data_IF_803790068153
#
_entry.id   IF_803790068153
#
_cell.length_a   1.000
_cell.length_b   1.000
_cell.length_c   1.000
_cell.angle_alpha   90.00
_cell.angle_beta   90.00
_cell.angle_gamma   90.00
#
_symmetry.space_group_name_H-M   'P 1'
#
loop_
_entity.id
_entity.type
_entity.pdbx_description
1 polymer ?
#
# COMPACT_ATOMS: atom_id res chain seq x y z
N UNK A 1 -6.80 -34.26 -1.54
CA UNK A 1 -6.44 -32.79 -1.27
C UNK A 1 -7.73 -32.29 -2.20
N UNK A 2 -8.51 -31.20 -1.79
CA UNK A 2 -9.62 -30.19 -2.49
C UNK A 2 -9.53 -29.31 -2.89
N UNK A 3 -8.94 -29.28 -4.38
CA UNK A 3 -8.85 -27.95 -4.86
C UNK A 3 -9.99 -26.90 -5.18
N UNK A 4 -9.51 -25.75 -3.98
CA UNK A 4 -10.20 -24.37 -3.70
C UNK A 4 -9.93 -23.92 -5.13
N UNK A 5 -10.48 -24.17 -6.43
CA UNK A 5 -10.24 -23.80 -7.50
C UNK A 5 -11.74 -22.25 -7.68
N UNK A 6 -12.48 -22.41 -7.27
CA UNK A 6 -13.42 -21.27 -6.98
C UNK A 6 -14.58 -21.54 -8.36
N UNK A 7 -14.33 -22.94 -9.05
CA UNK A 7 -15.12 -23.10 -10.34
C UNK A 7 -16.81 -23.54 -9.44
N UNK A 8 -17.86 -22.68 -9.65
CA UNK A 8 -19.12 -23.43 -10.06
C UNK A 8 -19.40 -23.11 -10.94
N UNK A 9 -19.79 -24.19 -11.58
CA UNK A 9 -20.95 -23.79 -13.01
C UNK A 9 -21.14 -22.75 -13.58
N UNK A 10 -21.31 -21.85 -14.75
CA UNK A 10 -22.16 -21.06 -14.80
C UNK A 10 -21.82 -19.75 -14.57
N UNK A 11 -21.21 -18.66 -15.19
CA UNK A 11 -21.08 -17.21 -14.41
C UNK A 11 -20.18 -17.07 -13.45
N UNK A 12 -19.09 -17.21 -13.22
CA UNK A 12 -18.24 -17.17 -12.06
C UNK A 12 -17.67 -15.84 -12.26
N UNK A 13 -17.72 -14.70 -11.02
CA UNK A 13 -16.94 -13.67 -10.55
C UNK A 13 -15.38 -14.41 -10.86
N UNK A 14 -14.63 -13.63 -11.92
CA UNK A 14 -12.73 -13.56 -11.73
C UNK A 14 -12.15 -12.29 -11.75
N UNK A 15 -11.21 -12.33 -10.41
CA UNK A 15 -10.24 -11.58 -10.32
C UNK A 15 -9.42 -11.19 -11.62
N UNK A 16 -9.37 -10.50 -12.47
CA UNK A 16 -8.88 -9.92 -13.87
C UNK A 16 -7.99 -9.02 -13.31
N UNK A 17 -6.41 -8.73 -12.79
CA UNK A 17 -6.05 -7.88 -11.85
C UNK A 17 -5.60 -6.66 -13.45
N UNK A 18 -5.75 -5.55 -13.28
CA UNK A 18 -4.99 -4.46 -13.89
C UNK A 18 -3.82 -3.84 -13.97
N UNK A 19 -3.61 -4.16 -12.68
CA UNK A 19 -2.32 -3.08 -12.58
C UNK A 19 -2.04 -4.23 -11.11
N UNK A 20 -0.86 -4.63 -10.97
CA UNK A 20 0.44 -4.50 -9.39
C UNK A 20 1.39 -4.02 -9.50
N UNK A 21 1.31 -3.63 -8.30
CA UNK A 21 2.42 -2.32 -8.18
C UNK A 21 2.93 -2.97 -6.47
N UNK A 22 4.62 -2.78 -6.34
CA UNK A 22 5.13 -3.36 -5.00
C UNK A 22 5.92 -2.15 -4.22
N UNK A 23 5.10 -2.30 -2.88
CA UNK A 23 6.12 -1.06 -1.83
C UNK A 23 6.66 -1.83 -0.77
N UNK A 24 7.49 -2.16 -0.43
CA UNK A 24 8.76 -2.83 0.20
C UNK A 24 7.59 -4.42 0.14
N UNK A 25 7.74 -4.82 1.51
CA UNK A 25 6.68 -6.23 1.64
C UNK A 25 5.62 -5.98 1.19
N UNK A 26 4.83 -4.95 1.30
CA UNK A 26 3.15 -4.54 0.72
C UNK A 26 3.31 -5.12 -1.10
N UNK A 27 2.29 -5.46 -1.56
CA UNK A 27 2.18 -5.71 -2.70
C UNK A 27 0.29 -5.26 -2.84
N UNK A 28 0.42 -4.30 -4.15
CA UNK A 28 -1.05 -4.17 -4.32
C UNK A 28 -1.67 -4.46 -6.08
N UNK A 29 -2.59 -5.15 -5.64
CA UNK A 29 -3.57 -5.58 -6.63
C UNK A 29 -4.73 -4.79 -7.46
N UNK A 30 -4.79 -4.29 -8.24
CA UNK A 30 -6.11 -3.58 -8.72
C UNK A 30 -6.63 -4.45 -9.67
N UNK A 31 -8.15 -4.39 -9.97
CA UNK A 31 -8.79 -4.95 -10.97
C UNK A 31 -10.29 -4.42 -11.10
N UNK A 32 -10.61 -4.91 -12.15
CA UNK A 32 -12.29 -4.77 -12.15
C UNK A 32 -12.75 -6.31 -13.09
N UNK A 33 -13.63 -6.83 -12.23
CA UNK A 33 -14.41 -7.53 -13.41
C UNK A 33 -15.04 -7.35 -15.01
N UNK A 34 -15.37 -8.07 -15.13
CA UNK A 34 -15.92 -7.88 -17.02
C UNK A 34 -17.20 -6.63 -16.49
N UNK A 35 -17.23 -5.41 -17.77
CA UNK A 35 -18.05 -4.45 -18.03
C UNK A 35 -19.43 -4.57 -17.62
N UNK A 36 -20.25 -6.23 -17.66
CA UNK A 36 -21.29 -6.54 -17.25
C UNK A 36 -21.29 -6.14 -15.73
N UNK A 37 -20.31 -6.47 -14.69
CA UNK A 37 -20.46 -7.00 -13.47
C UNK A 37 -20.19 -5.18 -12.74
N UNK A 38 -18.99 -4.24 -13.41
CA UNK A 38 -18.98 -3.01 -12.99
C UNK A 38 -18.58 -2.66 -11.51
N UNK A 39 -17.71 -4.16 -10.97
CA UNK A 39 -17.23 -4.39 -9.85
C UNK A 39 -15.53 -3.67 -9.62
N UNK A 40 -15.46 -2.75 -8.67
CA UNK A 40 -13.96 -2.73 -8.52
C UNK A 40 -13.45 -3.62 -7.28
N UNK A 41 -11.87 -4.05 -7.43
CA UNK A 41 -11.15 -4.20 -6.44
C UNK A 41 -9.79 -3.89 -6.50
N UNK A 42 -9.62 -3.95 -5.02
CA UNK A 42 -8.19 -4.06 -4.61
C UNK A 42 -7.58 -4.81 -3.63
N UNK A 43 -6.71 -5.88 -3.63
CA UNK A 43 -5.79 -6.27 -2.65
C UNK A 43 -4.66 -6.19 -2.44
N UNK A 44 -4.49 -5.87 -0.94
CA UNK A 44 -3.03 -5.55 -0.53
C UNK A 44 -2.56 -7.00 0.36
N UNK A 45 -1.42 -7.06 0.06
CA UNK A 45 -0.84 -8.17 0.60
C UNK A 45 0.69 -7.76 1.06
N UNK A 46 0.48 -8.32 2.51
CA UNK A 46 1.71 -8.62 2.94
C UNK A 46 2.76 -9.95 2.50
N UNK A 47 3.91 -9.96 2.12
CA UNK A 47 4.85 -10.85 1.73
C UNK A 47 6.08 -10.60 2.60
N UNK A 48 6.12 -12.01 3.12
CA UNK A 48 7.17 -12.31 4.26
C UNK A 48 8.77 -12.21 3.25
N UNK A 49 9.43 -12.28 3.71
CA UNK A 49 11.16 -12.53 3.23
C UNK A 49 11.11 -13.97 2.64
N UNK A 50 10.17 -14.96 2.91
CA UNK A 50 10.11 -15.86 2.18
C UNK A 50 9.54 -16.54 0.64
N UNK A 51 8.77 -14.92 0.76
CA UNK A 51 7.74 -15.17 -0.33
C UNK A 51 6.30 -15.39 -0.10
N UNK A 52 6.66 -15.53 1.19
CA UNK A 52 4.71 -16.09 1.78
C UNK A 52 3.97 -15.08 2.06
N UNK A 53 2.77 -14.84 1.34
CA UNK A 53 1.87 -13.91 2.08
C UNK A 53 1.78 -14.16 3.34
N UNK A 54 1.71 -13.30 3.72
CA UNK A 54 1.45 -13.42 5.38
C UNK A 54 0.18 -12.46 5.76
N UNK A 55 -0.57 -11.47 5.00
CA UNK A 55 -1.50 -10.87 5.42
C UNK A 55 -2.38 -10.70 3.90
N UNK A 56 -3.53 -10.41 3.74
CA UNK A 56 -4.29 -10.11 2.82
C UNK A 56 -5.37 -9.26 3.36
N UNK A 57 -5.52 -8.21 2.58
CA UNK A 57 -6.60 -7.32 3.16
C UNK A 57 -7.30 -7.27 1.41
N UNK A 58 -8.54 -7.24 1.26
CA UNK A 58 -9.55 -7.14 0.61
C UNK A 58 -10.22 -5.85 0.47
N UNK A 59 -10.55 -5.15 -0.52
CA UNK A 59 -11.41 -3.80 -0.58
C UNK A 59 -12.77 -4.11 -2.02
N UNK A 60 -13.37 -4.58 -1.89
CA UNK A 60 -14.54 -4.15 -3.36
C UNK A 60 -14.91 -2.74 -3.37
N UNK A 61 -14.98 -2.16 -4.16
CA UNK A 61 -15.86 -1.19 -4.73
C UNK A 61 -15.34 0.16 -3.42
N UNK A 62 -14.03 0.49 -3.40
CA UNK A 62 -13.50 0.72 -2.16
C UNK A 62 -12.44 1.75 -3.35
N UNK A 63 -12.15 2.92 -3.15
CA UNK A 63 -11.00 4.15 -3.88
C UNK A 63 -10.07 4.05 -2.58
N UNK A 64 -9.09 3.26 -3.05
CA UNK A 64 -7.73 2.79 -2.17
C UNK A 64 -6.36 4.08 -2.63
N UNK A 65 -6.31 4.97 -1.86
CA UNK A 65 -4.51 5.16 -1.71
C UNK A 65 -3.53 4.73 -0.73
N UNK A 66 -2.81 4.41 -0.96
CA UNK A 66 -1.93 4.25 -0.21
C UNK A 66 -0.60 5.43 0.03
N UNK A 67 -0.08 5.46 1.44
CA UNK A 67 0.45 6.07 2.08
C UNK A 67 1.66 6.00 2.92
N UNK A 68 2.75 6.26 2.39
CA UNK A 68 4.38 5.85 3.17
C UNK A 68 3.83 6.84 4.51
N UNK A 69 4.21 6.84 5.47
CA UNK A 69 4.21 7.15 6.56
C UNK A 69 5.63 7.32 7.02
N UNK A 70 5.93 8.21 7.27
CA UNK A 70 7.47 8.58 7.81
C UNK A 70 7.37 8.03 8.96
N UNK A 71 8.36 6.86 9.40
CA UNK A 71 8.25 6.48 10.97
C UNK A 71 9.28 7.80 11.15
N UNK A 72 9.26 8.87 12.08
CA UNK A 72 10.38 9.59 12.99
C UNK A 72 10.94 8.80 13.55
N UNK A 73 12.27 8.19 12.89
CA UNK A 73 13.29 7.48 13.58
C UNK A 73 14.07 8.39 14.61
N UNK A 74 13.56 8.44 15.76
CA UNK A 74 14.11 8.68 16.76
C UNK A 74 15.05 7.97 17.38
N UNK A 75 16.49 7.55 16.43
CA UNK A 75 18.11 6.86 16.94
C UNK A 75 18.49 7.14 17.99
N UNK A 76 17.66 6.96 19.15
CA UNK A 76 18.55 6.97 20.53
C UNK A 76 19.05 5.83 21.05
N UNK A 77 20.20 5.76 20.56
CA UNK A 77 21.04 5.36 21.52
C UNK A 77 22.87 5.09 20.33
N UNK A 78 23.28 5.98 21.03
CA UNK A 78 24.98 5.26 21.35
C UNK A 78 25.65 6.23 22.67
N UNK A 79 26.16 5.48 22.96
CA UNK A 79 26.92 6.06 24.32
C UNK A 79 28.09 6.30 24.11
N UNK A 80 28.13 7.78 25.18
CA UNK A 80 29.81 8.30 25.27
C UNK A 80 30.95 8.08 24.82
N UNK A 81 31.32 9.19 24.25
CA UNK A 81 32.44 9.66 24.45
C UNK A 81 33.07 11.41 24.33
N UNK A 82 33.17 12.14 25.58
CA UNK A 82 33.48 13.53 24.95
C UNK A 82 35.35 13.70 24.56
N UNK A 83 35.87 14.72 23.57
CA UNK A 83 35.94 15.84 24.46
C UNK A 83 35.58 17.29 23.65
N UNK A 84 35.49 18.47 24.13
CA UNK A 84 36.17 19.54 23.80
C UNK A 84 35.33 20.14 22.85
N UNK A 85 35.16 21.72 22.70
CA UNK A 85 34.37 23.00 21.98
C UNK A 85 35.69 23.21 21.34
N UNK A 86 35.24 23.87 20.12
CA UNK A 86 35.44 25.00 19.04
C UNK A 86 34.10 25.30 18.49
N UNK A 87 33.63 26.55 18.26
CA UNK A 87 32.76 26.73 17.90
C UNK A 87 32.62 27.58 16.00
N UNK A 88 32.85 26.92 15.23
CA UNK A 88 32.27 27.42 14.00
C UNK A 88 31.28 26.56 12.72
N UNK A 89 30.64 27.11 12.56
CA UNK A 89 29.80 26.70 11.41
C UNK A 89 28.91 25.46 10.96
N UNK A 90 27.89 24.57 11.72
CA UNK A 90 27.01 23.85 10.91
C UNK A 90 25.62 24.33 10.68
N UNK A 91 25.01 24.07 9.37
CA UNK A 91 23.69 23.95 9.15
C UNK A 91 22.72 23.31 10.30
N UNK A 92 21.66 23.99 10.74
CA UNK A 92 20.61 23.73 11.28
C UNK A 92 20.37 22.94 10.54
N UNK A 93 20.28 21.59 10.36
CA UNK A 93 19.44 20.62 9.54
C UNK A 93 18.27 20.70 10.48
N UNK A 94 17.19 21.31 10.38
CA UNK A 94 15.71 21.34 10.74
C UNK A 94 14.93 20.22 10.28
N UNK A 95 14.39 19.44 11.52
CA UNK A 95 14.13 18.06 11.07
C UNK A 95 12.66 18.31 10.43
N UNK A 96 12.98 17.75 9.20
CA UNK A 96 12.13 17.46 7.91
C UNK A 96 10.94 16.76 8.67
N UNK A 97 9.62 18.10 8.70
CA UNK A 97 8.31 17.54 9.19
C UNK A 97 8.01 16.57 7.97
N UNK A 98 7.75 15.16 8.37
CA UNK A 98 8.26 14.31 7.43
C UNK A 98 6.90 13.70 6.75
N UNK A 99 6.34 14.79 5.89
CA UNK A 99 5.27 14.85 5.38
C UNK A 99 4.60 13.25 4.91
N UNK A 100 2.97 12.78 4.73
CA UNK A 100 2.94 11.69 4.42
C UNK A 100 2.98 11.80 2.97
N UNK A 101 3.60 11.04 1.99
CA UNK A 101 4.05 10.80 0.60
C UNK A 101 2.80 9.48 0.45
N UNK A 102 2.08 10.17 -0.59
CA UNK A 102 1.16 9.39 -1.50
C UNK A 102 2.12 8.37 -2.50
N UNK A 103 1.87 7.30 -2.22
CA UNK A 103 2.80 6.33 -3.43
C UNK A 103 2.01 5.51 -4.45
N UNK A 104 0.69 5.50 -4.19
CA UNK A 104 0.18 4.73 -4.97
C UNK A 104 -1.41 5.53 -4.85
N UNK A 105 -2.56 5.07 -5.65
CA UNK A 105 -3.89 5.56 -5.79
C UNK A 105 -4.34 5.04 -6.95
N UNK A 106 -5.67 4.39 -6.20
CA UNK A 106 -6.57 3.50 -7.36
C UNK A 106 -6.89 4.05 -8.77
N UNK A 107 -6.67 3.34 -9.85
CA UNK A 107 -7.06 3.93 -11.53
C UNK A 107 -8.57 3.03 -11.68
N UNK A 108 -9.23 4.00 -11.35
CA UNK A 108 -10.88 4.01 -11.88
C UNK A 108 -10.93 4.23 -13.33
N UNK A 109 -11.53 3.68 -14.01
CA UNK A 109 -12.04 4.50 -15.00
C UNK A 109 -13.26 5.27 -14.95
N UNK A 110 -13.24 6.34 -15.06
CA UNK A 110 -13.90 7.34 -15.12
C UNK A 110 -15.53 7.42 -15.52
N UNK A 111 -15.73 6.04 -16.40
CA UNK A 111 -16.98 6.00 -16.99
C UNK A 111 -18.55 5.73 -16.42
N UNK A 112 -17.91 5.31 -14.43
CA UNK A 112 -19.29 5.33 -14.17
C UNK A 112 -19.12 6.84 -12.81
N UNK A 113 -19.69 7.40 -12.83
CA UNK A 113 -20.24 8.33 -12.13
C UNK A 113 -20.59 7.58 -10.31
N UNK A 114 -19.77 6.84 -10.19
CA UNK A 114 -20.38 6.27 -8.76
C UNK A 114 -19.13 7.00 -7.88
N UNK A 115 -19.83 7.38 -6.55
CA UNK A 115 -18.31 7.77 -5.76
C UNK A 115 -18.62 6.78 -4.84
N UNK A 116 -16.87 6.11 -4.85
CA UNK A 116 -16.92 5.21 -3.83
C UNK A 116 -16.52 5.70 -2.47
N UNK A 117 -16.50 5.15 -1.47
CA UNK A 117 -16.02 5.07 -0.09
C UNK A 117 -14.26 5.36 -0.64
N UNK A 118 -13.85 6.35 0.04
CA UNK A 118 -12.67 6.47 -0.32
C UNK A 118 -11.64 6.14 1.20
N UNK A 119 -10.41 5.44 1.39
CA UNK A 119 -9.87 4.58 2.43
C UNK A 119 -8.14 5.04 2.11
N UNK A 120 -7.33 5.22 3.15
CA UNK A 120 -6.38 5.33 3.24
C UNK A 120 -5.19 4.15 3.69
N UNK A 121 -4.74 3.28 2.66
CA UNK A 121 -3.58 2.51 3.87
C UNK A 121 -1.87 2.90 3.99
N UNK A 122 -1.74 3.35 4.90
CA UNK A 122 -0.88 3.71 5.80
C UNK A 122 0.18 2.34 5.57
N UNK A 123 1.27 2.46 4.79
CA UNK A 123 2.57 1.89 5.03
C UNK A 123 4.03 2.41 5.56
#
# INVERSE_FOLDING_TARGET
MRLLTGATGGGGFAFSPRSVDAFGSTVIAEGGADDARQLYWVHAWTVGPDGVITQLREYFNTDLTVTLLSAATSTKNAIAAAPKQDPTSSSSAAPSSSVPKCLWQSRRADRAHKSLPGLVLAI
#
